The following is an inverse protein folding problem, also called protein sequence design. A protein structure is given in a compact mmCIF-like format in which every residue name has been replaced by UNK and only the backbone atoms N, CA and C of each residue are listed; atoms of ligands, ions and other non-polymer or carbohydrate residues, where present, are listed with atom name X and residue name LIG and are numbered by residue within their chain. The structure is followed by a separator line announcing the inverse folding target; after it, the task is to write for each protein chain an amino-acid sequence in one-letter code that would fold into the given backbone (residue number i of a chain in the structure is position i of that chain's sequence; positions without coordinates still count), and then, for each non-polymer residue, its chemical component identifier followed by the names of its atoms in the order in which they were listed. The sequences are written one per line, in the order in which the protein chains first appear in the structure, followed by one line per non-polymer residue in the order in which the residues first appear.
data_IF_676530575476
#
_entry.id   IF_676530575476
#
_cell.length_a   1.000
_cell.length_b   1.000
_cell.length_c   1.000
_cell.angle_alpha   90.00
_cell.angle_beta   90.00
_cell.angle_gamma   90.00
#
_symmetry.space_group_name_H-M   'P 1'
#
loop_
_entity.id
_entity.type
_entity.pdbx_description
1 polymer ?
#
# COMPACT_ATOMS: atom_id res chain seq x y z
N UNK A 1 14.48 15.06 24.53
CA UNK A 1 14.52 16.00 23.12
C UNK A 1 16.13 14.79 22.74
N UNK A 2 15.44 14.49 21.47
CA UNK A 2 16.43 13.34 20.22
C UNK A 2 17.88 14.52 19.62
N UNK A 3 18.17 15.46 20.22
CA UNK A 3 19.38 16.13 19.37
C UNK A 3 20.99 16.04 19.77
N UNK A 4 21.68 15.64 18.97
CA UNK A 4 22.70 15.63 19.34
C UNK A 4 23.62 16.82 19.67
N UNK A 5 22.31 18.07 19.56
CA UNK A 5 23.14 19.23 19.96
C UNK A 5 24.55 20.10 19.43
N UNK A 6 24.35 19.38 18.26
CA UNK A 6 25.52 20.70 17.48
C UNK A 6 26.04 22.00 17.71
N UNK A 7 24.86 22.63 17.86
CA UNK A 7 24.54 24.00 18.39
C UNK A 7 25.64 24.44 19.23
N UNK A 8 25.11 23.38 20.36
CA UNK A 8 26.13 23.57 22.28
C UNK A 8 27.80 22.99 21.97
N UNK A 9 28.00 22.52 20.92
CA UNK A 9 29.48 21.72 20.62
C UNK A 9 29.39 19.97 20.87
N UNK A 10 27.94 19.83 21.58
CA UNK A 10 27.77 18.35 22.07
C UNK A 10 28.19 17.44 21.74
N UNK A 11 28.55 17.40 19.92
CA UNK A 11 29.20 16.64 19.16
C UNK A 11 30.42 17.61 18.23
N UNK A 12 30.97 16.90 17.61
CA UNK A 12 31.71 17.47 16.92
C UNK A 12 31.86 17.66 15.24
N UNK A 13 31.90 18.26 14.76
CA UNK A 13 31.93 18.15 13.21
C UNK A 13 31.80 17.14 12.41
N UNK A 14 33.04 16.21 12.92
CA UNK A 14 32.93 15.55 11.90
C UNK A 14 31.89 14.28 12.36
N UNK A 15 31.67 13.95 13.24
CA UNK A 15 30.75 13.18 13.69
C UNK A 15 29.60 13.20 13.45
N UNK A 16 29.13 14.83 13.21
CA UNK A 16 28.20 15.40 12.76
C UNK A 16 27.55 15.10 11.24
N UNK A 17 28.93 15.13 10.79
CA UNK A 17 28.82 14.89 8.94
C UNK A 17 28.67 13.37 8.62
N UNK A 18 29.30 12.51 9.17
CA UNK A 18 29.36 11.35 9.12
C UNK A 18 27.93 10.68 9.37
N UNK A 19 27.04 11.31 10.43
CA UNK A 19 25.34 10.69 10.64
C UNK A 19 24.69 11.47 9.78
N UNK A 20 24.83 12.72 8.68
CA UNK A 20 24.31 13.23 7.91
C UNK A 20 24.59 12.37 6.63
N UNK A 21 25.96 12.44 6.51
CA UNK A 21 26.16 11.14 5.67
C UNK A 21 25.76 10.14 5.15
N UNK A 22 25.76 9.59 6.09
CA UNK A 22 25.04 7.89 5.94
C UNK A 22 23.89 7.87 6.23
N UNK A 23 22.91 8.98 6.32
CA UNK A 23 21.59 9.62 6.50
C UNK A 23 21.08 9.27 4.90
N UNK A 24 22.06 10.10 4.09
CA UNK A 24 21.81 10.72 2.88
C UNK A 24 22.06 9.38 1.82
N UNK A 25 23.14 8.34 2.51
CA UNK A 25 23.52 7.40 1.35
C UNK A 25 22.18 6.40 1.28
N UNK A 26 21.58 6.00 2.57
CA UNK A 26 20.30 5.42 3.19
C UNK A 26 19.24 5.84 2.07
N UNK A 27 18.82 7.12 2.41
CA UNK A 27 18.06 7.88 1.42
C UNK A 27 18.11 8.20 0.13
N UNK A 28 19.15 8.15 -0.57
CA UNK A 28 19.74 7.20 -2.09
C UNK A 28 19.65 6.17 -2.51
N UNK A 29 20.04 5.26 -1.68
CA UNK A 29 19.59 4.13 -2.32
C UNK A 29 21.24 3.60 -2.13
N UNK A 30 22.13 4.63 -1.68
CA UNK A 30 23.78 4.12 -2.15
C UNK A 30 24.63 3.03 -1.04
N UNK A 31 24.07 2.92 0.03
CA UNK A 31 23.77 1.85 1.30
C UNK A 31 22.49 1.10 1.36
N UNK A 32 22.62 0.17 1.71
CA UNK A 32 21.72 -0.69 2.20
C UNK A 32 21.56 -0.21 3.65
N UNK A 33 20.02 -0.29 3.75
CA UNK A 33 19.01 -0.17 5.71
C UNK A 33 19.85 -1.20 6.33
N UNK A 34 20.06 -2.29 5.65
CA UNK A 34 20.45 -3.58 6.05
C UNK A 34 22.52 -3.37 6.69
N UNK A 35 23.09 -2.91 6.63
CA UNK A 35 23.97 -2.98 6.29
C UNK A 35 24.28 -2.03 7.69
N UNK A 36 23.15 -0.63 7.06
CA UNK A 36 23.25 -0.01 8.66
C UNK A 36 22.94 -0.21 9.88
N UNK A 37 22.10 -1.36 10.01
CA UNK A 37 21.40 -1.84 11.01
C UNK A 37 22.25 -2.62 11.55
N UNK A 38 23.44 -3.16 11.23
CA UNK A 38 24.50 -4.44 11.30
C UNK A 38 25.62 -4.02 11.98
N UNK A 39 26.48 -2.62 11.50
CA UNK A 39 26.69 -1.71 12.08
C UNK A 39 26.47 -1.39 13.46
N UNK A 40 24.93 -0.74 13.68
CA UNK A 40 24.58 -0.59 14.91
C UNK A 40 24.59 -1.42 15.52
N UNK A 41 24.04 -2.75 15.50
CA UNK A 41 24.01 -3.78 16.04
C UNK A 41 26.08 -4.19 17.22
N UNK A 42 26.22 -3.74 16.19
CA UNK A 42 27.66 -4.14 16.32
C UNK A 42 28.02 -3.19 17.53
N UNK A 43 28.03 -1.57 17.49
CA UNK A 43 28.03 -0.61 18.49
C UNK A 43 27.61 -0.82 19.48
N UNK A 44 26.17 -1.40 19.36
CA UNK A 44 25.79 -1.78 20.75
C UNK A 44 26.14 -2.65 21.65
N UNK A 45 26.49 -3.85 20.95
CA UNK A 45 27.46 -5.30 21.52
C UNK A 45 28.72 -4.11 22.52
N UNK A 46 29.51 -3.39 21.75
CA UNK A 46 30.81 -2.98 22.17
C UNK A 46 30.02 -1.89 23.30
N UNK A 47 29.27 -1.34 22.86
CA UNK A 47 29.00 -0.40 24.27
C UNK A 47 28.25 -1.42 25.48
N UNK A 48 27.45 -2.34 25.03
CA UNK A 48 27.82 -2.99 26.14
C UNK A 48 28.66 -4.05 27.00
N UNK A 49 29.66 -4.14 26.15
CA UNK A 49 30.83 -4.97 26.46
C UNK A 49 31.44 -3.92 27.92
N UNK A 50 31.56 -2.66 27.17
CA UNK A 50 32.11 -1.61 27.87
C UNK A 50 31.09 -1.17 29.28
N UNK A 51 30.25 -2.12 29.52
CA UNK A 51 29.36 -1.84 30.32
C UNK A 51 27.87 -0.35 30.37
N UNK A 52 28.50 0.29 29.20
CA UNK A 52 27.63 1.48 28.91
C UNK A 52 26.66 0.77 28.33
N UNK A 53 25.49 0.86 29.61
CA UNK A 53 24.25 -0.21 28.99
C UNK A 53 22.97 1.14 29.11
N UNK A 54 22.95 2.44 29.38
CA UNK A 54 22.20 3.17 28.94
C UNK A 54 22.56 3.39 26.94
N UNK A 55 23.59 3.85 26.82
CA UNK A 55 24.10 3.81 25.32
C UNK A 55 23.56 3.00 24.77
N UNK A 56 23.60 1.58 25.17
CA UNK A 56 23.45 0.42 24.46
C UNK A 56 22.29 0.32 24.49
N UNK A 57 21.18 0.32 25.24
CA UNK A 57 19.55 0.76 25.61
C UNK A 57 19.20 1.18 23.98
N UNK A 58 20.19 2.92 24.17
CA UNK A 58 19.49 3.56 23.10
C UNK A 58 19.87 2.91 21.75
N UNK A 59 20.71 2.36 21.36
CA UNK A 59 21.38 2.16 20.34
C UNK A 59 20.18 0.75 19.76
N UNK A 60 19.81 -0.33 21.06
CA UNK A 60 18.84 -1.31 20.78
C UNK A 60 17.30 -0.79 20.12
N UNK A 61 16.78 0.60 20.83
CA UNK A 61 15.81 1.25 20.64
C UNK A 61 15.79 1.69 19.77
N UNK A 62 17.06 2.06 18.92
CA UNK A 62 17.13 2.54 17.27
C UNK A 62 16.80 1.78 16.11
N UNK A 63 17.76 0.61 16.63
CA UNK A 63 17.63 -0.55 15.76
C UNK A 63 16.31 -1.39 15.58
N UNK A 64 15.48 -1.30 16.77
CA UNK A 64 13.88 -1.47 17.03
C UNK A 64 13.63 -0.90 15.46
N UNK A 65 12.87 0.44 15.79
CA UNK A 65 12.66 1.33 14.97
C UNK A 65 12.97 0.91 13.12
N UNK A 66 14.67 0.78 13.22
CA UNK A 66 14.82 0.96 11.74
C UNK A 66 14.15 -0.50 11.28
N UNK A 67 14.29 -1.52 12.12
CA UNK A 67 13.96 -3.22 11.61
C UNK A 67 12.05 -2.98 11.82
N UNK A 68 11.70 -2.39 11.94
CA UNK A 68 10.34 -2.06 11.62
C UNK A 68 10.37 -1.16 10.48
N UNK A 69 11.24 0.11 10.42
CA UNK A 69 10.97 0.34 8.94
C UNK A 69 11.26 -0.42 7.52
N UNK A 70 12.69 -1.23 7.81
CA UNK A 70 12.99 -2.09 6.97
C UNK A 70 11.53 -3.27 6.68
N UNK A 71 11.08 -3.97 7.91
CA UNK A 71 9.64 -4.76 7.28
C UNK A 71 9.07 -3.84 6.82
N UNK A 72 8.52 -2.59 6.93
CA UNK A 72 7.58 -2.12 5.81
C UNK A 72 8.23 -1.54 4.85
N UNK A 73 9.18 -1.33 4.31
CA UNK A 73 10.39 -1.21 2.99
C UNK A 73 10.13 -2.66 2.52
N UNK A 74 10.80 -3.78 2.90
CA UNK A 74 10.36 -4.77 1.84
C UNK A 74 9.12 -5.51 1.93
N UNK A 75 8.34 -5.62 2.39
CA UNK A 75 6.81 -5.49 2.11
C UNK A 75 6.63 -4.17 1.11
N UNK A 76 7.09 -3.51 0.78
CA UNK A 76 6.94 -1.92 -0.19
C UNK A 76 7.49 -2.82 -1.46
N UNK A 77 8.63 -3.25 -1.27
CA UNK A 77 9.88 -3.85 -2.53
C UNK A 77 9.28 -4.97 -2.77
N UNK A 78 8.68 -5.96 -1.80
CA UNK A 78 8.19 -7.31 -2.56
C UNK A 78 7.11 -6.80 -3.82
N UNK A 79 6.12 -5.83 -3.35
CA UNK A 79 5.10 -5.23 -3.70
C UNK A 79 5.83 -4.40 -4.93
N UNK A 80 6.90 -3.35 -4.94
CA UNK A 80 7.67 -3.07 -5.84
C UNK A 80 7.66 -3.72 -7.38
N UNK A 81 6.17 -4.29 -8.19
CA UNK A 81 6.58 -3.81 -9.39
C UNK A 81 6.03 -2.35 -9.49
N UNK A 82 6.59 -1.12 -10.19
CA UNK A 82 6.26 0.34 -10.22
C UNK A 82 4.78 0.41 -11.19
N UNK A 83 4.42 -1.00 -10.71
CA UNK A 83 2.57 -1.03 -11.27
C UNK A 83 1.89 -0.18 -10.67
N UNK A 84 0.65 0.35 -10.69
CA UNK A 84 -0.58 1.05 -10.46
C UNK A 84 -1.14 -0.13 -10.06
N UNK A 85 -2.50 -0.61 -8.81
CA UNK A 85 -2.93 -1.55 -8.50
C UNK A 85 -4.08 -0.98 -8.45
N UNK A 86 -5.43 -1.54 -9.13
CA UNK A 86 -7.00 -1.14 -8.10
C UNK A 86 -7.84 -2.02 -7.62
N UNK A 87 -7.96 -1.50 -6.35
CA UNK A 87 -8.85 -2.76 -5.38
C UNK A 87 -10.19 -2.08 -5.47
N UNK A 88 -11.11 -3.37 -6.09
CA UNK A 88 -12.36 -2.79 -6.02
C UNK A 88 -13.14 -3.60 -5.37
N UNK A 89 -14.17 -3.24 -4.48
CA UNK A 89 -14.81 -4.24 -3.40
C UNK A 89 -16.57 -3.62 -4.42
N UNK A 90 -17.43 -4.83 -4.45
CA UNK A 90 -18.50 -4.55 -4.54
C UNK A 90 -19.73 -5.22 -3.31
N UNK A 91 -20.89 -5.00 -2.82
CA UNK A 91 -21.68 -5.16 -2.30
C UNK A 91 -23.19 -4.73 -2.32
N UNK A 92 -24.08 -5.97 -2.47
CA UNK A 92 -25.35 -5.18 -2.58
C UNK A 92 -26.26 -5.03 -1.63
N UNK A 93 -27.41 -4.13 -1.86
CA UNK A 93 -28.04 -4.06 -0.95
C UNK A 93 -29.67 -4.36 -1.99
N UNK A 94 -29.83 -5.44 -1.82
CA UNK A 94 -31.07 -6.37 -1.85
C UNK A 94 -32.17 -5.37 -1.62
N UNK A 95 -32.69 -4.49 -0.77
CA UNK A 95 -33.59 -3.82 -0.29
C UNK A 95 -33.85 -2.72 -1.11
N UNK A 96 -32.93 -2.16 -1.78
CA UNK A 96 -32.84 -1.18 -2.50
C UNK A 96 -32.53 -1.24 -3.77
N UNK A 97 -32.64 -2.96 -4.39
CA UNK A 97 -32.06 -2.97 -5.40
C UNK A 97 -30.98 -2.20 -6.27
N UNK A 98 -29.98 -2.10 -5.06
CA UNK A 98 -28.78 -1.71 -5.87
C UNK A 98 -27.15 -2.25 -5.44
N UNK A 99 -26.31 -2.12 -6.14
CA UNK A 99 -24.94 -2.48 -6.00
C UNK A 99 -23.90 -1.45 -5.95
N UNK A 100 -23.49 -1.50 -4.71
CA UNK A 100 -22.46 -0.02 -4.17
C UNK A 100 -20.87 -0.74 -4.65
N UNK A 101 -20.12 0.28 -4.93
CA UNK A 101 -18.86 -0.24 -5.14
C UNK A 101 -18.06 0.90 -5.00
N UNK A 102 -16.95 0.48 -4.11
CA UNK A 102 -15.60 1.58 -3.78
C UNK A 102 -14.57 0.70 -4.20
N UNK A 103 -13.83 1.92 -5.23
CA UNK A 103 -12.24 1.62 -5.86
C UNK A 103 -11.27 2.36 -4.60
N UNK A 104 -10.11 1.85 -4.23
CA UNK A 104 -9.23 2.18 -4.21
C UNK A 104 -7.90 2.01 -4.96
N UNK A 105 -7.35 3.09 -5.54
CA UNK A 105 -5.67 2.76 -6.38
C UNK A 105 -4.81 2.91 -5.47
N UNK A 106 -3.78 1.80 -5.56
CA UNK A 106 -2.67 1.90 -4.92
C UNK A 106 -1.60 1.89 -6.11
N UNK A 107 -0.66 3.16 -5.79
CA UNK A 107 0.58 3.29 -6.58
C UNK A 107 2.18 3.20 -5.55
N UNK A 108 2.57 2.45 -5.60
CA UNK A 108 4.10 1.98 -4.77
C UNK A 108 3.28 1.77 -3.23
N UNK A 109 2.65 1.12 -2.92
CA UNK A 109 2.02 0.55 -1.79
C UNK A 109 1.33 1.54 -1.08
N UNK A 110 1.02 3.34 -1.78
CA UNK A 110 0.45 4.39 -1.30
C UNK A 110 -0.98 4.65 -2.03
N UNK A 111 -2.11 4.45 -0.90
CA UNK A 111 -3.76 4.77 -1.70
C UNK A 111 -3.24 5.98 -2.04
N UNK A 112 -3.85 6.27 -3.49
CA UNK A 112 -3.66 7.90 -4.09
C UNK A 112 -5.32 8.09 -4.49
N UNK A 113 -6.13 7.29 -4.22
CA UNK A 113 -7.45 7.70 -4.77
C UNK A 113 -8.36 6.83 -4.29
N UNK A 114 -9.77 7.13 -3.75
CA UNK A 114 -10.86 6.37 -3.52
C UNK A 114 -12.02 7.53 -4.09
N UNK A 115 -12.87 6.04 -5.20
CA UNK A 115 -13.94 6.24 -5.33
C UNK A 115 -15.12 5.46 -5.25
N UNK A 116 -16.04 6.01 -5.03
CA UNK A 116 -17.34 5.73 -4.63
C UNK A 116 -18.37 5.64 -5.73
N UNK A 117 -19.14 4.35 -6.29
CA UNK A 117 -20.22 3.94 -7.17
C UNK A 117 -21.14 3.17 -7.16
N UNK A 118 -22.65 4.10 -7.27
CA UNK A 118 -23.32 2.81 -7.36
C UNK A 118 -24.29 2.55 -8.34
N UNK A 119 -24.94 1.41 -8.87
CA UNK A 119 -25.38 1.18 -10.11
C UNK A 119 -27.02 0.21 -9.15
N UNK A 120 -27.99 0.89 -10.16
CA UNK A 120 -28.89 -0.37 -9.85
C UNK A 120 -29.10 -1.80 -10.59
N UNK A 121 -29.75 -2.74 -9.97
CA UNK A 121 -30.00 -3.97 -10.14
C UNK A 121 -30.47 -4.24 -10.95
N UNK A 122 -31.15 -3.63 -11.51
CA UNK A 122 -32.20 -3.94 -12.76
C UNK A 122 -31.94 -3.63 -13.88
N UNK A 123 -32.52 -4.88 -14.78
CA UNK A 123 -31.98 -4.93 -16.45
C UNK A 123 -30.50 -5.78 -16.05
N UNK A 124 -29.62 -4.82 -17.57
CA UNK A 124 -28.75 -6.13 -17.72
C UNK A 124 -27.34 -5.76 -17.29
N UNK A 125 -27.54 -4.81 -15.75
CA UNK A 125 -26.22 -4.13 -15.51
C UNK A 125 -25.88 -4.96 -14.07
N UNK A 126 -24.63 -5.17 -14.68
CA UNK A 126 -23.61 -6.71 -13.73
C UNK A 126 -22.58 -5.77 -13.42
N UNK A 127 -21.78 -6.43 -12.28
CA UNK A 127 -20.16 -6.29 -12.13
C UNK A 127 -19.35 -6.55 -13.41
N UNK A 128 -19.74 -7.03 -14.46
CA UNK A 128 -18.71 -6.64 -15.65
C UNK A 128 -19.63 -5.84 -16.19
N UNK A 129 -20.37 -5.53 -16.34
CA UNK A 129 -20.54 -4.39 -17.21
C UNK A 129 -20.01 -3.08 -16.81
N UNK A 130 -20.16 -2.93 -15.07
CA UNK A 130 -19.78 -1.85 -14.48
C UNK A 130 -18.24 -1.89 -14.52
N UNK A 131 -17.35 -2.72 -14.31
CA UNK A 131 -15.78 -2.44 -15.15
C UNK A 131 -15.89 -2.21 -16.34
N UNK A 132 -16.22 -3.01 -17.33
CA UNK A 132 -16.27 -2.61 -18.73
C UNK A 132 -16.02 -0.39 -18.89
N UNK A 133 -17.31 0.16 -18.49
CA UNK A 133 -17.55 0.83 -18.38
C UNK A 133 -16.56 1.84 -18.22
N UNK A 134 -16.37 1.61 -16.73
CA UNK A 134 -15.25 2.47 -15.71
C UNK A 134 -14.37 2.03 -16.47
N UNK A 135 -14.05 0.82 -17.40
CA UNK A 135 -12.21 1.09 -17.51
C UNK A 135 -12.36 1.64 -19.21
N UNK A 136 -13.54 1.81 -19.74
CA UNK A 136 -13.55 2.85 -21.01
C UNK A 136 -13.45 3.69 -21.44
N UNK A 137 -13.70 4.52 -20.38
CA UNK A 137 -13.66 5.55 -19.57
C UNK A 137 -12.02 6.24 -19.60
N UNK A 138 -11.49 5.48 -19.03
CA UNK A 138 -9.96 5.67 -18.44
C UNK A 138 -9.22 5.78 -19.49
N UNK A 139 -8.06 6.60 -19.30
CA UNK A 139 -6.90 6.33 -20.19
C UNK A 139 -5.75 5.67 -19.72
N UNK A 140 -5.90 4.84 -18.68
CA UNK A 140 -4.59 4.10 -18.32
C UNK A 140 -5.63 2.63 -17.26
N UNK A 141 -5.66 1.61 -17.44
CA UNK A 141 -5.96 0.31 -17.07
C UNK A 141 -4.79 -0.54 -16.46
N UNK A 142 -4.62 -0.26 -14.70
CA UNK A 142 -3.63 -1.29 -14.57
C UNK A 142 -3.83 -2.75 -14.62
N UNK A 143 -2.62 -3.12 -14.52
CA UNK A 143 -1.84 -4.90 -14.96
C UNK A 143 -2.67 -5.67 -13.93
N UNK A 144 -3.13 -5.21 -12.52
CA UNK A 144 -3.55 -5.58 -11.42
C UNK A 144 -4.76 -5.06 -11.19
N UNK A 145 -6.06 -6.04 -11.01
CA UNK A 145 -7.03 -5.40 -10.59
C UNK A 145 -7.76 -6.74 -9.67
N UNK A 146 -7.73 -6.39 -7.87
CA UNK A 146 -8.26 -7.15 -7.47
C UNK A 146 -9.71 -6.66 -6.99
N UNK A 147 -10.57 -7.76 -6.91
CA UNK A 147 -12.01 -8.02 -6.36
C UNK A 147 -12.09 -8.64 -5.34
N UNK A 148 -13.28 -8.66 -4.61
CA UNK A 148 -13.74 -9.50 -3.69
C UNK A 148 -14.70 -10.48 -3.82
N UNK A 149 -15.09 -10.09 -5.43
CA UNK A 149 -15.89 -11.09 -6.02
C UNK A 149 -15.78 -11.13 -7.75
N UNK A 150 -15.58 -12.35 -8.39
CA UNK A 150 -15.30 -12.31 -9.87
C UNK A 150 -16.68 -11.98 -10.13
N UNK A 151 -16.06 -11.06 -11.48
CA UNK A 151 -17.15 -10.17 -12.73
C UNK A 151 -17.40 -12.09 -13.35
N UNK A 152 -18.99 -11.79 -13.76
CA UNK A 152 -19.66 -12.70 -14.52
C UNK A 152 -18.44 -13.00 -15.54
N UNK A 153 -18.38 -12.69 -16.52
CA UNK A 153 -17.56 -13.05 -18.10
C UNK A 153 -15.93 -12.54 -17.69
N UNK A 154 -15.57 -12.80 -16.93
CA UNK A 154 -14.14 -12.27 -16.23
C UNK A 154 -12.93 -12.83 -17.28
N UNK A 155 -13.02 -13.80 -18.04
CA UNK A 155 -11.88 -14.22 -19.33
C UNK A 155 -12.13 -13.17 -20.34
N UNK A 156 -13.43 -13.18 -20.52
CA UNK A 156 -13.65 -11.76 -21.99
C UNK A 156 -13.53 -10.27 -21.51
N UNK A 157 -13.80 -9.88 -20.31
CA UNK A 157 -13.37 -8.87 -19.78
C UNK A 157 -11.98 -8.30 -19.30
N UNK A 158 -11.04 -9.71 -19.23
CA UNK A 158 -9.60 -9.33 -18.99
C UNK A 158 -9.24 -9.46 -20.42
N UNK A 159 -9.68 -9.99 -21.81
CA UNK A 159 -9.58 -9.61 -23.28
C UNK A 159 -9.64 -8.17 -23.73
N UNK A 160 -11.24 -8.17 -23.05
CA UNK A 160 -11.53 -6.47 -23.55
C UNK A 160 -10.21 -5.41 -23.33
N UNK A 161 -10.65 -4.99 -21.65
CA UNK A 161 -9.58 -4.39 -20.97
C UNK A 161 -7.64 -4.48 -21.46
N UNK A 162 -7.06 -5.92 -21.77
CA UNK A 162 -5.80 -5.87 -22.49
C UNK A 162 -5.59 -5.55 -24.03
N UNK A 163 -6.88 -4.95 -24.74
CA UNK A 163 -7.38 -4.40 -25.66
C UNK A 163 -6.57 -2.72 -25.73
N UNK A 164 -7.74 -2.34 -24.44
CA UNK A 164 -7.24 -0.56 -24.25
C UNK A 164 -6.47 -0.47 -23.66
N UNK A 165 -5.75 -1.60 -22.87
CA UNK A 165 -4.43 -1.30 -21.87
C UNK A 165 -2.69 -1.27 -22.73
N UNK A 166 -3.45 -2.32 -24.19
CA UNK A 166 -1.85 -2.51 -24.69
C UNK A 166 -1.09 -3.49 -23.74
N UNK A 167 -1.26 -4.42 -22.94
CA UNK A 167 -0.51 -4.75 -21.91
C UNK A 167 -1.13 -6.00 -21.32
N UNK A 168 -0.97 -6.89 -20.95
CA UNK A 168 -1.74 -8.23 -20.41
C UNK A 168 -2.76 -7.48 -18.89
N UNK A 169 -3.43 -7.66 -18.50
CA UNK A 169 -4.58 -7.50 -17.54
C UNK A 169 -4.97 -8.51 -16.21
N UNK A 170 -5.41 -8.88 -15.15
CA UNK A 170 -5.27 -9.75 -14.45
C UNK A 170 -6.35 -9.50 -13.38
N UNK A 171 -7.28 -9.51 -13.12
CA UNK A 171 -8.57 -9.68 -12.22
C UNK A 171 -8.31 -10.81 -11.73
N UNK A 172 -8.47 -10.54 -10.00
CA UNK A 172 -7.39 -11.59 -9.00
C UNK A 172 -8.62 -11.47 -7.99
N UNK A 173 -9.58 -12.64 -7.72
CA UNK A 173 -10.30 -12.59 -6.50
C UNK A 173 -9.21 -12.83 -5.59
N UNK A 174 -9.74 -11.77 -4.32
CA UNK A 174 -8.61 -12.17 -3.36
C UNK A 174 -9.54 -13.05 -2.43
N UNK A 175 -8.50 -14.30 -2.20
CA UNK A 175 -9.12 -14.99 -1.10
C UNK A 175 -8.19 -15.40 -0.09
N UNK A 176 -8.73 -15.92 0.97
CA UNK A 176 -7.40 -16.07 2.92
C UNK A 176 -6.15 -17.01 2.14
N UNK A 177 -6.27 -17.31 0.71
CA UNK A 177 -4.61 -18.04 0.77
C UNK A 177 -3.72 -17.19 0.18
N UNK A 178 -3.78 -16.21 -0.46
CA UNK A 178 -2.86 -15.63 -1.28
C UNK A 178 -2.07 -14.26 -1.01
N UNK A 179 -2.81 -13.91 0.17
CA UNK A 179 -1.66 -12.15 0.41
C UNK A 179 -2.23 -11.63 1.76
N UNK A 180 -1.72 -11.41 2.44
CA UNK A 180 -2.44 -11.09 3.96
C UNK A 180 -2.74 -9.57 4.11
N UNK A 181 -1.62 -8.93 3.22
CA UNK A 181 -1.61 -7.84 3.11
C UNK A 181 -3.14 -6.63 2.07
N UNK A 182 -2.87 -7.75 0.98
CA UNK A 182 -3.80 -6.73 0.10
C UNK A 182 -5.12 -7.59 0.53
N UNK A 183 -5.46 -8.51 0.87
CA UNK A 183 -6.54 -9.54 1.65
C UNK A 183 -7.19 -8.46 3.01
N UNK A 184 -5.86 -8.04 3.26
CA UNK A 184 -6.62 -6.64 4.60
C UNK A 184 -7.34 -5.36 4.40
N UNK A 185 -6.56 -4.93 2.66
CA UNK A 185 -7.06 -3.75 2.28
C UNK A 185 -8.28 -4.19 1.41
N UNK A 186 -8.67 -5.51 1.16
CA UNK A 186 -9.97 -5.67 0.57
C UNK A 186 -11.45 -5.87 1.31
N UNK A 187 -10.49 -6.72 2.70
CA UNK A 187 -11.58 -6.32 4.19
C UNK A 187 -11.63 -4.92 4.55
N UNK A 188 -11.14 -3.93 4.67
CA UNK A 188 -11.07 -2.85 4.62
C UNK A 188 -12.51 -1.54 3.72
N UNK A 189 -12.15 -2.45 2.66
CA UNK A 189 -13.12 -1.62 1.44
C UNK A 189 -13.95 -2.58 1.50
N UNK A 190 -14.43 -3.57 1.86
CA UNK A 190 -15.73 -4.29 2.42
C UNK A 190 -16.38 -3.51 3.55
N UNK A 191 -15.80 -3.72 4.64
CA UNK A 191 -16.19 -3.02 6.06
C UNK A 191 -16.40 -1.68 5.62
N UNK A 192 -15.90 -0.65 4.84
CA UNK A 192 -16.51 0.90 4.68
C UNK A 192 -17.52 0.26 3.82
N UNK A 193 -18.00 -0.45 2.42
CA UNK A 193 -19.28 -0.70 1.85
C UNK A 193 -20.34 -0.73 2.81
N UNK A 194 -20.10 -1.93 4.19
CA UNK A 194 -21.07 -2.00 4.71
C UNK A 194 -21.49 -0.90 5.60
N UNK A 195 -20.51 0.21 5.73
CA UNK A 195 -20.77 1.50 6.94
C UNK A 195 -21.26 2.45 5.96
N UNK A 196 -20.99 2.57 4.89
CA UNK A 196 -21.54 3.20 3.62
C UNK A 196 -23.20 2.87 3.64
N UNK A 197 -23.50 1.93 3.15
CA UNK A 197 -24.91 1.32 3.02
C UNK A 197 -25.86 1.51 4.24
N UNK A 198 -25.48 1.49 5.39
CA UNK A 198 -26.12 1.57 6.44
C UNK A 198 -25.85 3.32 6.98
N UNK A 199 -25.18 3.93 6.30
CA UNK A 199 -25.35 5.33 6.95
C UNK A 199 -26.03 5.97 6.34
N UNK A 200 -26.03 5.82 4.60
CA UNK A 200 -26.09 6.41 3.39
C UNK A 200 -25.47 6.68 3.11
N UNK A 201 -25.22 6.33 1.47
CA UNK A 201 -23.88 6.52 0.53
C UNK A 201 -24.44 7.05 -0.61
N UNK A 202 -23.00 8.50 -0.31
CA UNK A 202 -22.74 9.22 -1.30
C UNK A 202 -21.85 9.00 -2.46
N UNK A 203 -22.31 8.72 -4.03
CA UNK A 203 -21.38 8.31 -5.04
C UNK A 203 -20.67 9.46 -5.38
N UNK A 204 -19.92 8.89 -5.89
CA UNK A 204 -19.08 10.18 -6.53
C UNK A 204 -19.64 9.99 -8.00
N UNK A 205 -20.17 11.65 -8.32
CA UNK A 205 -20.29 11.68 -9.55
C UNK A 205 -19.79 11.64 -11.30
N UNK A 206 -20.23 11.09 -11.86
CA UNK A 206 -19.22 10.93 -13.14
C UNK A 206 -18.87 12.25 -13.88
N UNK A 207 -17.67 12.22 -13.81
CA UNK A 207 -16.94 13.78 -14.40
C UNK A 207 -16.59 12.96 -15.82
#
# INVERSE_FOLDING_TARGET
NNCDAPCINNVTQSEYMDNVQSLENILTGRKSIDDFIEKMKEDMFSASSNLDYENAKAIRDTVSRLENLRSRQKIEQSISSRSEEEYIGIMYDFLQSRAHILILRRYRGVIRDRKKYQFDLLGDNSFSSFLSQYYYSKSSVPRFIYVNEDPDSKVALEKSLETIASHRVNIIKLSNRIDIERKQLMDLIVRNLSTYISKGFEPALFD
#
